data_IF_430553160921
#
_entry.id   IF_430553160921
#
_cell.length_a   1.000
_cell.length_b   1.000
_cell.length_c   1.000
_cell.angle_alpha   90.00
_cell.angle_beta   90.00
_cell.angle_gamma   90.00
#
_symmetry.space_group_name_H-M   'P 1'
#
loop_
_entity.id
_entity.type
_entity.pdbx_description
1 polymer ?
#
# COMPACT_ATOMS: atom_id res chain seq x y z
N UNK A 1 -24.79 -8.79 6.92
CA UNK A 1 -24.28 -6.86 6.21
C UNK A 1 -23.79 -6.70 7.28
N UNK A 2 -22.16 -6.75 7.04
CA UNK A 2 -21.11 -6.44 7.97
C UNK A 2 -21.67 -4.40 7.98
N UNK A 3 -21.62 -4.79 9.70
CA UNK A 3 -21.99 -2.88 9.64
C UNK A 3 -20.85 -2.00 9.81
N UNK A 4 -20.96 -0.72 8.63
CA UNK A 4 -20.23 0.22 8.84
C UNK A 4 -19.42 1.01 9.84
N UNK A 5 -18.32 0.33 10.89
CA UNK A 5 -18.28 0.83 11.77
C UNK A 5 -17.91 2.27 11.67
N UNK A 6 -18.24 3.63 12.04
CA UNK A 6 -18.22 4.49 11.71
C UNK A 6 -16.74 4.89 12.47
N UNK A 7 -15.80 5.11 12.03
CA UNK A 7 -14.97 5.68 12.41
C UNK A 7 -14.71 6.93 13.55
N UNK A 8 -15.65 7.64 12.58
CA UNK A 8 -15.49 9.37 13.56
C UNK A 8 -16.31 9.42 15.13
N UNK A 9 -17.18 8.06 15.15
CA UNK A 9 -17.91 7.75 16.46
C UNK A 9 -17.06 7.49 17.44
N UNK A 10 -16.65 8.31 18.42
CA UNK A 10 -15.86 8.01 19.64
C UNK A 10 -16.43 6.98 20.57
N UNK A 11 -17.81 6.48 20.60
CA UNK A 11 -18.18 4.98 20.87
C UNK A 11 -16.92 3.97 20.62
N UNK A 12 -16.94 4.01 19.20
CA UNK A 12 -16.22 2.95 18.41
C UNK A 12 -14.42 2.69 18.24
N UNK A 13 -14.19 3.51 19.23
CA UNK A 13 -12.37 4.24 19.07
C UNK A 13 -11.61 3.02 19.86
N UNK A 14 -12.15 2.49 21.10
CA UNK A 14 -11.56 1.00 21.44
C UNK A 14 -11.53 0.07 20.52
N UNK A 15 -12.21 -0.08 19.62
CA UNK A 15 -12.06 -1.07 18.57
C UNK A 15 -11.61 -0.87 16.94
N UNK A 16 -10.71 0.57 17.52
CA UNK A 16 -10.80 0.97 15.63
C UNK A 16 -9.02 -0.21 15.69
N UNK A 17 -8.89 -0.12 13.85
CA UNK A 17 -7.53 -0.88 14.15
C UNK A 17 -6.27 0.38 13.91
N UNK A 18 -5.17 0.02 13.54
CA UNK A 18 -4.22 1.21 13.38
C UNK A 18 -4.27 2.24 12.05
N UNK A 19 -4.72 1.33 11.29
CA UNK A 19 -4.71 2.59 10.22
C UNK A 19 -6.12 3.26 10.26
N UNK A 20 -7.30 3.12 10.58
CA UNK A 20 -8.11 3.65 11.15
C UNK A 20 -7.82 4.75 12.20
N UNK A 21 -6.97 4.82 13.08
CA UNK A 21 -6.55 5.90 14.12
C UNK A 21 -5.78 6.39 13.42
N UNK A 22 -4.64 6.21 12.18
CA UNK A 22 -3.77 7.20 11.53
C UNK A 22 -5.01 8.00 10.79
N UNK A 23 -5.90 7.68 10.16
CA UNK A 23 -6.83 8.47 9.60
C UNK A 23 -7.52 9.59 10.14
N UNK A 24 -8.14 9.38 11.65
CA UNK A 24 -8.94 9.95 12.47
C UNK A 24 -7.78 11.27 13.20
N UNK A 25 -6.27 10.42 13.09
CA UNK A 25 -4.80 11.79 13.88
C UNK A 25 -4.87 12.71 12.29
N UNK A 26 -4.90 11.75 11.40
CA UNK A 26 -4.74 12.78 9.89
C UNK A 26 -5.26 14.65 9.98
N UNK A 27 -6.90 13.34 10.09
CA UNK A 27 -8.00 14.34 8.97
C UNK A 27 -8.84 15.41 10.82
N UNK A 28 -8.80 14.58 11.80
CA UNK A 28 -9.16 15.10 13.08
C UNK A 28 -10.20 14.48 13.38
N UNK A 29 -10.93 14.99 14.38
CA UNK A 29 -12.38 14.34 14.71
C UNK A 29 -13.61 15.50 14.34
N UNK A 30 -14.43 14.78 13.14
CA UNK A 30 -15.30 15.38 12.50
C UNK A 30 -16.22 16.08 13.50
N UNK A 31 -16.98 17.38 13.74
CA UNK A 31 -17.98 18.02 13.90
C UNK A 31 -18.92 17.18 13.42
N UNK A 32 -19.90 16.62 14.44
CA UNK A 32 -21.71 16.55 14.01
C UNK A 32 -22.04 17.91 14.20
N UNK A 33 -22.69 18.66 13.08
CA UNK A 33 -23.37 20.48 13.11
C UNK A 33 -24.66 20.60 13.28
N UNK A 34 -25.54 19.27 13.35
CA UNK A 34 -27.04 19.25 12.98
C UNK A 34 -27.89 18.05 13.98
N UNK A 35 -27.13 17.74 15.23
CA UNK A 35 -27.73 17.32 16.23
C UNK A 35 -28.46 18.22 17.20
N UNK A 36 -30.17 17.71 17.53
CA UNK A 36 -30.56 18.82 18.44
C UNK A 36 -30.65 18.19 19.90
N UNK A 37 -29.58 18.57 20.69
CA UNK A 37 -30.02 18.66 21.91
C UNK A 37 -31.02 18.54 22.91
N UNK A 38 -31.41 17.38 23.68
CA UNK A 38 -32.09 17.14 24.68
C UNK A 38 -32.06 18.41 25.62
N UNK A 39 -33.08 19.21 25.96
CA UNK A 39 -33.36 20.29 26.76
C UNK A 39 -33.33 19.66 28.30
N UNK A 40 -33.05 20.03 29.29
CA UNK A 40 -33.15 19.73 30.70
C UNK A 40 -34.48 20.48 31.47
N UNK A 41 -35.02 19.55 32.46
CA UNK A 41 -36.62 20.45 33.02
C UNK A 41 -36.44 22.24 32.97
N UNK A 42 -35.10 22.78 33.34
CA UNK A 42 -35.26 24.20 32.81
C UNK A 42 -35.18 24.90 31.23
N UNK A 43 -35.06 23.86 30.20
CA UNK A 43 -34.94 23.86 28.87
C UNK A 43 -33.58 24.60 28.45
N UNK A 44 -32.56 24.22 29.23
CA UNK A 44 -31.42 24.36 28.81
C UNK A 44 -30.49 22.92 28.41
N UNK A 45 -29.53 23.02 27.47
CA UNK A 45 -28.91 22.30 26.71
C UNK A 45 -27.90 22.38 26.30
N UNK A 46 -27.33 21.63 25.73
CA UNK A 46 -25.75 21.91 24.89
C UNK A 46 -26.32 22.40 23.68
N UNK A 47 -25.37 23.82 23.20
CA UNK A 47 -25.62 24.56 21.93
C UNK A 47 -24.17 24.75 21.15
N UNK A 48 -24.13 24.67 19.98
CA UNK A 48 -23.32 24.92 19.38
C UNK A 48 -22.23 26.05 19.41
N UNK A 49 -23.01 27.03 20.55
CA UNK A 49 -22.12 28.26 20.68
C UNK A 49 -21.30 27.94 21.90
N UNK A 50 -20.68 26.81 22.18
CA UNK A 50 -19.94 25.90 23.24
C UNK A 50 -18.58 25.64 22.74
N UNK A 51 -18.84 25.33 21.26
CA UNK A 51 -17.89 24.74 20.05
C UNK A 51 -16.91 26.04 20.44
N UNK A 52 -17.34 27.51 20.63
CA UNK A 52 -16.15 28.84 20.23
C UNK A 52 -16.22 29.39 21.76
N UNK A 53 -15.17 29.34 22.09
CA UNK A 53 -14.17 30.28 22.87
C UNK A 53 -14.48 31.89 22.66
N UNK A 54 -15.14 32.49 23.10
CA UNK A 54 -14.62 34.46 23.18
C UNK A 54 -13.60 34.74 23.96
N UNK A 55 -12.45 35.25 23.02
CA UNK A 55 -11.05 36.01 23.93
C UNK A 55 -11.35 36.80 24.45
N UNK A 56 -11.00 37.19 25.15
CA UNK A 56 -10.52 38.94 25.86
C UNK A 56 -10.56 39.98 24.70
N UNK A 57 -10.06 39.52 23.65
CA UNK A 57 -9.92 40.90 22.53
C UNK A 57 -11.36 40.72 22.16
N UNK A 58 -11.89 39.95 22.20
CA UNK A 58 -13.68 39.51 21.24
C UNK A 58 -13.25 38.74 20.41
N UNK A 59 -12.41 37.86 20.34
CA UNK A 59 -11.94 37.26 18.59
C UNK A 59 -12.88 35.36 19.16
N UNK A 60 -13.70 34.90 18.20
CA UNK A 60 -14.08 33.79 18.29
C UNK A 60 -13.42 32.35 17.85
N UNK A 61 -12.54 31.90 19.10
CA UNK A 61 -11.46 30.87 18.66
C UNK A 61 -12.39 29.80 18.75
N UNK A 62 -11.92 28.40 18.22
CA UNK A 62 -12.47 27.59 17.66
C UNK A 62 -12.00 26.07 18.78
N UNK A 63 -12.67 25.74 19.92
CA UNK A 63 -12.22 24.51 20.71
C UNK A 63 -11.91 23.09 20.10
N UNK A 64 -10.40 22.79 19.86
CA UNK A 64 -10.37 21.74 19.22
C UNK A 64 -10.60 20.41 19.72
N UNK A 65 -11.36 20.50 21.32
CA UNK A 65 -11.47 18.62 21.34
C UNK A 65 -12.70 19.17 22.64
N UNK A 66 -13.89 18.02 22.56
CA UNK A 66 -14.69 18.32 23.56
C UNK A 66 -14.71 16.75 24.26
N UNK A 67 -13.53 15.96 23.46
CA UNK A 67 -14.07 14.43 24.22
C UNK A 67 -13.86 13.63 25.21
N UNK A 68 -13.72 13.94 26.03
CA UNK A 68 -13.35 13.57 27.35
C UNK A 68 -13.62 14.43 29.05
N UNK A 69 -14.42 14.74 29.07
CA UNK A 69 -15.34 15.26 30.55
C UNK A 69 -16.59 14.17 30.41
N UNK A 70 -16.97 14.50 31.57
CA UNK A 70 -17.97 13.57 32.70
C UNK A 70 -19.20 13.62 31.52
N UNK A 71 -18.92 14.59 30.92
CA UNK A 71 -20.42 15.07 29.66
C UNK A 71 -20.87 13.76 29.04
N UNK A 72 -19.92 12.77 28.97
CA UNK A 72 -19.34 11.77 28.29
C UNK A 72 -20.45 10.29 28.76
N UNK A 73 -20.13 10.06 29.99
CA UNK A 73 -20.21 8.87 30.75
C UNK A 73 -21.69 8.97 31.55
N UNK A 74 -21.32 10.07 31.95
CA UNK A 74 -22.47 10.31 33.61
C UNK A 74 -23.54 11.42 33.47
N UNK A 75 -23.22 12.37 31.91
CA UNK A 75 -24.13 13.15 32.01
C UNK A 75 -23.90 14.30 32.66
N UNK A 76 -24.05 15.48 32.94
CA UNK A 76 -23.72 17.05 33.14
C UNK A 76 -24.92 17.96 33.35
N UNK A 77 -25.79 17.76 34.53
CA UNK A 77 -26.62 18.99 35.00
C UNK A 77 -26.20 19.97 35.30
N UNK A 78 -24.98 20.89 35.82
CA UNK A 78 -25.12 21.96 35.92
C UNK A 78 -24.57 22.86 34.68
N UNK A 79 -25.49 23.14 33.78
CA UNK A 79 -25.30 23.97 32.69
C UNK A 79 -25.20 25.63 33.00
N UNK A 80 -25.20 26.10 33.98
CA UNK A 80 -24.63 27.70 34.62
C UNK A 80 -23.27 27.52 34.44
N UNK A 81 -22.43 26.29 35.14
CA UNK A 81 -21.02 26.54 34.76
C UNK A 81 -20.14 25.95 33.25
N UNK A 82 -20.91 25.72 32.59
CA UNK A 82 -20.41 24.78 30.96
C UNK A 82 -19.21 25.33 30.76
N UNK A 83 -19.15 26.35 30.72
CA UNK A 83 -18.15 27.18 29.70
C UNK A 83 -16.63 27.22 30.88
N UNK A 84 -17.44 27.47 32.26
CA UNK A 84 -16.01 27.32 32.98
C UNK A 84 -15.50 25.81 33.51
N UNK A 85 -16.52 24.89 33.56
CA UNK A 85 -15.54 23.27 33.70
C UNK A 85 -14.82 23.07 32.39
N UNK A 86 -15.45 23.76 30.68
CA UNK A 86 -14.75 23.31 29.74
C UNK A 86 -13.46 24.17 30.28
N UNK A 87 -13.23 25.13 30.42
CA UNK A 87 -11.87 26.32 30.27
C UNK A 87 -10.92 25.58 31.36
N UNK A 88 -11.48 24.53 32.80
CA UNK A 88 -10.82 24.18 33.69
C UNK A 88 -10.09 22.35 33.07
N UNK A 89 -11.03 21.78 32.30
CA UNK A 89 -10.61 20.91 31.02
C UNK A 89 -9.69 21.04 30.31
N UNK A 90 -10.03 22.20 29.24
CA UNK A 90 -8.69 22.82 28.40
C UNK A 90 -7.21 23.13 29.08
N UNK A 91 -7.55 23.60 30.21
CA UNK A 91 -6.26 23.78 31.23
C UNK A 91 -5.67 22.15 31.67
N UNK A 92 -6.80 20.94 32.00
CA UNK A 92 -6.58 19.80 33.08
C UNK A 92 -4.90 19.56 32.36
N UNK A 93 -4.25 18.76 33.04
CA UNK A 93 -2.93 18.12 32.69
C UNK A 93 -3.59 16.85 32.15
N UNK A 94 -4.68 16.31 31.61
CA UNK A 94 -5.00 14.99 31.06
C UNK A 94 -4.84 15.89 29.54
N UNK A 95 -5.67 17.01 29.35
CA UNK A 95 -5.88 17.19 28.51
C UNK A 95 -5.44 17.94 27.43
N UNK A 96 -3.86 18.22 28.02
CA UNK A 96 -2.80 19.11 27.31
C UNK A 96 -2.19 18.14 27.37
N UNK A 97 -1.63 17.06 28.19
CA UNK A 97 -0.79 15.86 27.56
C UNK A 97 -1.36 14.88 26.49
N UNK A 98 -2.74 14.80 26.39
CA UNK A 98 -3.40 14.44 25.30
C UNK A 98 -3.13 15.08 24.41
N UNK A 99 -3.63 16.18 24.32
CA UNK A 99 -3.30 17.13 23.02
C UNK A 99 -1.58 17.00 22.39
N UNK A 100 -0.69 17.04 23.24
CA UNK A 100 0.78 17.03 22.94
C UNK A 100 0.82 15.22 21.97
N UNK A 101 0.47 14.07 22.88
CA UNK A 101 0.76 13.30 22.32
C UNK A 101 0.09 13.09 20.75
N UNK A 102 -1.43 13.84 20.32
CA UNK A 102 -1.54 14.03 19.46
C UNK A 102 -1.27 14.88 18.06
N UNK A 103 -0.89 15.47 19.15
CA UNK A 103 0.08 16.82 18.18
C UNK A 103 1.36 16.14 17.67
N UNK A 104 2.04 15.25 18.37
CA UNK A 104 3.55 14.99 17.89
C UNK A 104 3.19 13.46 17.25
N UNK A 105 2.41 12.68 17.66
CA UNK A 105 1.66 11.54 16.37
C UNK A 105 1.71 12.27 15.05
N UNK A 106 0.63 13.25 15.05
CA UNK A 106 0.34 13.88 13.86
C UNK A 106 1.46 14.34 12.80
N UNK A 107 2.17 14.98 13.71
CA UNK A 107 3.70 15.41 13.06
C UNK A 107 4.72 14.52 12.95
N UNK A 108 4.36 13.54 13.61
CA UNK A 108 5.22 12.15 13.51
C UNK A 108 4.79 11.43 11.67
N UNK A 109 2.99 11.42 11.55
CA UNK A 109 2.65 10.95 10.31
C UNK A 109 3.26 11.72 9.19
N UNK A 110 2.83 12.86 9.31
CA UNK A 110 3.12 14.23 8.22
C UNK A 110 4.65 14.32 8.20
N UNK A 111 5.48 13.72 9.06
CA UNK A 111 7.01 13.53 8.27
C UNK A 111 7.36 12.48 8.01
N UNK A 112 6.39 11.27 8.22
CA UNK A 112 6.96 9.87 7.51
C UNK A 112 8.09 9.12 8.28
N UNK A 113 7.96 10.02 9.54
CA UNK A 113 9.58 9.72 10.75
C UNK A 113 8.99 8.81 12.09
N UNK A 114 8.26 7.57 11.43
CA UNK A 114 8.01 6.31 12.57
C UNK A 114 9.00 5.32 12.09
N UNK A 115 9.16 4.46 13.21
CA UNK A 115 9.95 3.40 13.09
C UNK A 115 10.11 2.49 11.69
N UNK A 116 8.78 2.79 11.06
CA UNK A 116 8.84 2.06 9.33
C UNK A 116 9.00 2.72 8.25
N UNK A 117 9.78 4.15 9.18
CA UNK A 117 10.28 4.81 7.93
C UNK A 117 11.63 3.98 6.80
N UNK A 118 12.43 3.55 7.75
CA UNK A 118 13.61 2.91 7.38
C UNK A 118 12.96 1.23 6.63
N UNK A 119 12.38 0.76 7.49
CA UNK A 119 11.79 -0.57 6.94
C UNK A 119 10.91 -0.07 5.43
N UNK A 120 10.16 0.89 5.44
CA UNK A 120 9.14 0.99 4.17
C UNK A 120 10.32 1.57 3.06
N UNK A 121 11.45 2.37 3.27
CA UNK A 121 12.51 2.90 2.71
C UNK A 121 12.78 1.21 1.90
N UNK A 122 13.34 1.02 2.75
CA UNK A 122 14.39 -0.95 2.46
C UNK A 122 13.19 -1.32 1.41
N UNK A 123 11.50 -0.91 1.68
CA UNK A 123 10.75 -2.41 1.01
C UNK A 123 10.71 -1.20 -0.60
N UNK A 124 10.80 -0.36 -0.62
CA UNK A 124 10.45 0.73 -1.29
C UNK A 124 11.78 0.09 -2.67
N UNK A 125 13.29 0.26 -1.90
CA UNK A 125 14.59 0.28 -2.40
C UNK A 125 14.56 -0.92 -3.02
N UNK A 126 13.68 -1.94 -2.45
CA UNK A 126 13.88 -3.47 -2.87
C UNK A 126 12.61 -3.41 -4.11
N UNK A 127 11.58 -2.83 -3.94
CA UNK A 127 10.39 -2.86 -5.38
C UNK A 127 11.02 -2.15 -6.06
N UNK A 128 11.90 -0.86 -6.30
CA UNK A 128 12.31 -0.24 -7.12
C UNK A 128 13.65 -1.13 -7.97
N UNK A 129 13.99 -1.96 -7.39
CA UNK A 129 15.71 -3.05 -7.61
C UNK A 129 14.93 -4.09 -8.68
N UNK A 130 13.60 -4.43 -7.96
CA UNK A 130 13.09 -5.58 -8.82
C UNK A 130 12.08 -5.16 -9.95
N UNK A 131 11.36 -3.66 -10.06
CA UNK A 131 10.88 -3.25 -11.31
C UNK A 131 11.96 -3.05 -12.42
N UNK A 132 12.99 -2.63 -12.00
CA UNK A 132 14.07 -2.25 -12.85
C UNK A 132 14.81 -3.85 -13.04
N UNK A 133 14.90 -5.13 -12.66
CA UNK A 133 14.81 -6.28 -12.73
C UNK A 133 13.98 -6.62 -13.99
N UNK A 134 13.19 -6.68 -13.68
CA UNK A 134 11.39 -7.44 -14.60
C UNK A 134 11.85 -6.36 -16.01
N UNK A 135 11.82 -5.03 -16.11
CA UNK A 135 12.25 -4.49 -17.21
C UNK A 135 13.56 -5.20 -18.00
N UNK A 136 14.22 -5.39 -17.63
CA UNK A 136 15.44 -6.00 -18.47
C UNK A 136 14.77 -7.60 -18.84
N UNK A 137 13.99 -7.99 -17.90
CA UNK A 137 13.40 -9.43 -18.60
C UNK A 137 12.81 -9.27 -19.71
N UNK A 138 11.52 -8.22 -19.42
CA UNK A 138 10.66 -7.67 -20.61
C UNK A 138 11.21 -7.39 -22.22
N UNK A 139 12.26 -6.73 -21.77
CA UNK A 139 13.10 -6.57 -22.75
C UNK A 139 14.03 -7.76 -23.49
N UNK A 140 14.59 -8.73 -22.59
CA UNK A 140 15.17 -10.21 -23.40
C UNK A 140 14.00 -11.00 -23.99
N UNK A 141 12.85 -10.81 -23.28
CA UNK A 141 11.68 -11.68 -23.94
C UNK A 141 10.79 -11.02 -25.07
N UNK A 142 10.98 -9.77 -25.03
CA UNK A 142 10.72 -9.20 -26.26
C UNK A 142 12.27 -9.13 -27.42
N UNK A 143 13.18 -9.56 -27.49
CA UNK A 143 14.21 -9.71 -28.25
C UNK A 143 14.13 -11.48 -28.61
N UNK A 144 14.14 -12.14 -27.76
CA UNK A 144 13.62 -13.45 -27.81
C UNK A 144 12.56 -14.08 -28.78
N UNK A 145 11.45 -12.97 -28.64
CA UNK A 145 10.08 -13.04 -29.22
C UNK A 145 10.57 -12.61 -30.75
N UNK A 146 10.89 -11.33 -30.72
CA UNK A 146 11.20 -11.26 -31.80
C UNK A 146 12.36 -11.80 -33.29
N UNK A 147 12.76 -12.62 -32.86
CA UNK A 147 14.17 -13.17 -33.36
C UNK A 147 13.80 -14.85 -33.47
N UNK A 148 12.37 -15.02 -33.19
CA UNK A 148 11.60 -16.66 -32.97
C UNK A 148 12.99 -17.65 -32.11
N UNK A 149 13.90 -16.99 -31.24
CA UNK A 149 14.76 -17.46 -29.95
C UNK A 149 13.58 -18.66 -28.90
N UNK A 150 14.42 -19.75 -28.93
CA UNK A 150 13.83 -20.58 -27.92
C UNK A 150 13.85 -19.73 -26.71
N UNK A 151 13.26 -19.11 -25.44
CA UNK A 151 13.44 -18.65 -24.01
C UNK A 151 13.45 -20.07 -23.15
N UNK A 152 13.44 -20.87 -22.96
CA UNK A 152 14.50 -22.32 -22.18
C UNK A 152 15.14 -23.00 -22.55
N UNK A 153 15.82 -23.42 -22.02
CA UNK A 153 17.19 -24.74 -22.14
C UNK A 153 17.13 -26.26 -22.01
N UNK A 154 17.76 -26.57 -21.81
CA UNK A 154 17.99 -28.24 -21.02
C UNK A 154 17.96 -28.02 -19.60
N UNK A 155 19.04 -26.92 -19.03
CA UNK A 155 19.35 -26.92 -17.71
C UNK A 155 18.72 -25.21 -17.97
N UNK A 156 18.61 -24.85 -16.06
CA UNK A 156 18.13 -23.62 -15.81
C UNK A 156 19.08 -23.06 -14.61
N UNK A 157 20.39 -23.25 -14.79
CA UNK A 157 21.51 -22.55 -13.89
C UNK A 157 22.47 -21.34 -14.52
N UNK A 158 22.30 -20.25 -13.60
CA UNK A 158 23.42 -19.55 -13.66
C UNK A 158 24.67 -20.54 -14.28
N UNK A 159 25.29 -19.17 -15.14
CA UNK A 159 26.68 -19.59 -15.81
C UNK A 159 27.20 -21.23 -16.47
N UNK A 160 26.29 -21.79 -16.67
CA UNK A 160 26.06 -23.39 -17.75
C UNK A 160 25.78 -22.69 -19.10
N UNK A 161 26.54 -23.78 -19.84
CA UNK A 161 26.28 -23.66 -21.56
C UNK A 161 25.56 -23.96 -21.92
N UNK A 162 24.68 -25.19 -21.32
CA UNK A 162 23.49 -25.72 -21.76
C UNK A 162 21.92 -25.13 -21.23
N UNK A 163 22.35 -23.78 -20.63
CA UNK A 163 20.85 -22.56 -20.18
C UNK A 163 20.25 -22.10 -21.43
N UNK A 164 19.23 -21.95 -21.26
CA UNK A 164 18.11 -21.28 -21.95
C UNK A 164 18.45 -19.97 -22.20
N UNK A 165 18.06 -19.46 -23.25
CA UNK A 165 18.55 -18.41 -23.96
C UNK A 165 18.06 -17.18 -23.16
N UNK A 166 17.01 -17.21 -22.04
CA UNK A 166 17.16 -15.60 -21.43
C UNK A 166 18.43 -16.08 -20.41
N UNK A 167 18.58 -17.06 -19.51
CA UNK A 167 19.25 -16.90 -18.91
C UNK A 167 21.06 -16.51 -19.60
N UNK A 168 21.31 -16.79 -21.04
CA UNK A 168 22.22 -16.52 -21.33
C UNK A 168 22.65 -15.02 -21.53
N UNK A 169 20.97 -14.65 -22.34
CA UNK A 169 20.93 -12.67 -22.34
C UNK A 169 21.02 -12.11 -21.01
N UNK A 170 20.63 -12.89 -20.24
CA UNK A 170 20.70 -12.41 -18.47
C UNK A 170 22.35 -12.24 -18.28
N UNK A 171 23.11 -13.33 -18.40
CA UNK A 171 24.34 -13.26 -18.31
C UNK A 171 24.95 -12.18 -18.29
N UNK A 172 24.77 -12.01 -20.25
CA UNK A 172 25.39 -10.98 -21.18
C UNK A 172 25.33 -9.54 -20.63
N UNK A 173 23.38 -9.33 -20.57
CA UNK A 173 23.69 -7.59 -20.02
C UNK A 173 23.81 -7.49 -18.75
N UNK A 174 23.79 -9.08 -17.69
CA UNK A 174 25.30 -8.76 -16.38
C UNK A 174 26.22 -7.69 -16.23
N UNK A 175 27.04 -8.07 -17.58
CA UNK A 175 28.35 -7.67 -17.68
C UNK A 175 28.39 -5.89 -17.90
N UNK A 176 27.10 -5.57 -18.39
CA UNK A 176 27.31 -3.81 -18.92
C UNK A 176 26.26 -3.37 -17.55
N UNK A 177 25.29 -3.73 -17.19
CA UNK A 177 24.12 -3.32 -16.10
C UNK A 177 24.30 -3.56 -15.20
N UNK A 178 24.86 -2.87 -14.28
CA UNK A 178 24.84 -2.88 -12.56
C UNK A 178 23.68 -3.44 -12.21
N UNK A 179 22.65 -3.24 -12.32
CA UNK A 179 21.31 -3.53 -11.61
C UNK A 179 21.16 -5.31 -11.84
N UNK A 180 21.43 -5.67 -13.39
CA UNK A 180 21.43 -7.02 -13.48
C UNK A 180 22.49 -7.69 -12.31
N UNK A 181 23.62 -7.09 -12.86
CA UNK A 181 25.17 -7.53 -12.43
C UNK A 181 24.61 -7.77 -10.31
N UNK A 182 24.15 -6.50 -10.05
CA UNK A 182 23.60 -7.02 -8.38
C UNK A 182 22.83 -7.91 -8.04
N UNK A 183 21.77 -7.59 -8.91
CA UNK A 183 20.91 -9.47 -9.15
C UNK A 183 21.32 -10.37 -9.04
N UNK A 184 22.40 -10.66 -9.87
CA UNK A 184 22.98 -12.21 -10.15
C UNK A 184 23.94 -12.25 -8.63
N UNK A 185 24.11 -11.43 -8.41
CA UNK A 185 25.56 -11.34 -6.82
C UNK A 185 24.27 -12.00 -5.58
N UNK A 186 22.86 -10.93 -5.47
CA UNK A 186 22.62 -11.64 -4.22
C UNK A 186 22.22 -13.06 -4.76
N UNK A 187 21.54 -13.33 -5.53
CA UNK A 187 21.12 -14.88 -6.19
C UNK A 187 22.91 -15.72 -5.77
N UNK A 188 23.55 -15.62 -6.05
CA UNK A 188 24.89 -16.26 -6.11
C UNK A 188 25.02 -16.34 -4.13
N UNK A 189 24.98 -15.60 -3.40
CA UNK A 189 25.03 -14.99 -2.21
C UNK A 189 24.11 -15.89 -1.09
N UNK A 190 22.75 -16.03 -1.95
CA UNK A 190 21.46 -16.41 -1.60
C UNK A 190 20.59 -15.54 -0.28
N UNK A 191 21.07 -14.27 -0.59
CA UNK A 191 20.53 -13.06 -0.25
C UNK A 191 18.87 -12.81 -0.46
N UNK A 192 18.43 -13.33 -1.70
CA UNK A 192 17.26 -13.51 -2.46
C UNK A 192 16.35 -14.68 -1.76
N UNK A 193 15.25 -14.91 -1.19
CA UNK A 193 14.58 -15.58 -0.98
C UNK A 193 14.03 -15.89 -2.10
N UNK A 194 13.22 -15.51 -3.11
CA UNK A 194 12.80 -15.25 -4.45
C UNK A 194 13.71 -14.90 -5.60
N UNK A 195 13.99 -15.90 -6.74
CA UNK A 195 14.84 -15.46 -7.70
C UNK A 195 14.19 -14.98 -8.88
N UNK A 196 13.80 -13.59 -9.03
CA UNK A 196 13.20 -13.59 -10.24
C UNK A 196 13.47 -14.21 -11.79
N UNK A 197 14.75 -14.66 -11.67
CA UNK A 197 15.15 -15.51 -12.93
C UNK A 197 14.14 -16.91 -12.66
N UNK A 198 13.93 -17.71 -11.88
CA UNK A 198 13.09 -18.76 -11.56
C UNK A 198 12.14 -19.11 -12.89
N UNK A 199 12.14 -20.02 -13.37
CA UNK A 199 10.91 -20.70 -14.68
C UNK A 199 9.55 -20.37 -14.12
N UNK A 200 9.21 -20.32 -13.30
CA UNK A 200 8.05 -20.08 -12.35
C UNK A 200 7.19 -18.40 -12.78
N UNK A 201 8.32 -17.70 -12.84
CA UNK A 201 8.36 -16.26 -12.67
C UNK A 201 8.58 -15.82 -14.04
N UNK A 202 9.30 -16.66 -15.03
CA UNK A 202 9.51 -16.40 -16.53
C UNK A 202 8.35 -16.52 -17.36
N UNK A 203 7.87 -17.88 -16.55
CA UNK A 203 6.28 -18.23 -17.64
C UNK A 203 5.60 -17.95 -17.46
N UNK A 204 5.00 -17.22 -16.03
CA UNK A 204 3.83 -16.38 -16.00
C UNK A 204 4.16 -14.68 -16.49
N UNK A 205 5.74 -14.69 -16.68
CA UNK A 205 5.97 -13.10 -17.60
C UNK A 205 5.55 -13.52 -19.25
N UNK A 206 5.94 -14.91 -19.39
CA UNK A 206 5.88 -15.13 -21.39
C UNK A 206 4.20 -15.08 -20.92
N UNK A 207 3.71 -15.81 -20.42
CA UNK A 207 2.26 -15.60 -20.08
C UNK A 207 1.22 -14.87 -19.81
N UNK A 208 1.84 -13.53 -19.37
CA UNK A 208 1.34 -12.46 -19.06
C UNK A 208 1.74 -11.41 -20.34
N UNK A 209 2.39 -11.09 -20.84
CA UNK A 209 2.78 -10.56 -22.11
C UNK A 209 2.12 -11.31 -23.67
N UNK A 210 1.75 -12.84 -23.58
CA UNK A 210 0.92 -13.29 -24.39
C UNK A 210 -0.01 -12.51 -24.33
N UNK A 211 -0.76 -12.98 -23.30
CA UNK A 211 -2.31 -11.96 -23.11
C UNK A 211 -3.09 -11.12 -23.36
N UNK A 212 -1.72 -10.03 -22.49
CA UNK A 212 -1.66 -8.85 -23.04
C UNK A 212 -1.45 -8.53 -24.68
N UNK A 213 -1.16 -9.29 -25.33
CA UNK A 213 -1.00 -9.24 -26.61
C UNK A 213 -1.76 -9.63 -27.91
N UNK A 214 -2.56 -10.33 -27.03
CA UNK A 214 -3.53 -11.07 -27.55
C UNK A 214 -4.93 -10.03 -27.08
N UNK A 215 -5.25 -9.38 -26.25
CA UNK A 215 -5.73 -8.40 -25.92
C UNK A 215 -6.10 -6.78 -26.83
N UNK A 216 -4.81 -6.98 -27.03
CA UNK A 216 -4.05 -5.72 -27.87
C UNK A 216 -5.01 -6.46 -29.53
N UNK A 217 -4.17 -7.57 -30.14
CA UNK A 217 -4.91 -7.94 -30.91
C UNK A 217 -6.16 -7.86 -31.22
N UNK A 218 -7.24 -8.27 -30.22
CA UNK A 218 -8.46 -8.21 -29.98
C UNK A 218 -8.78 -6.68 -29.88
N UNK A 219 -8.61 -5.95 -29.84
CA UNK A 219 -9.19 -4.65 -29.78
C UNK A 219 -8.17 -4.20 -31.56
N UNK A 220 -7.45 -4.53 -31.46
CA UNK A 220 -6.67 -3.78 -33.23
C UNK A 220 -7.69 -4.19 -34.19
N UNK A 221 -8.10 -5.35 -34.42
CA UNK A 221 -9.25 -6.17 -34.91
C UNK A 221 -10.44 -5.53 -34.63
N UNK A 222 -10.94 -5.23 -33.90
CA UNK A 222 -12.22 -4.76 -33.62
C UNK A 222 -12.16 -2.69 -34.23
N UNK A 223 -11.58 -1.99 -33.99
CA UNK A 223 -11.13 -1.02 -34.46
C UNK A 223 -10.39 -0.74 -36.16
N UNK A 224 -10.72 -2.15 -36.73
CA UNK A 224 -10.39 -2.36 -38.25
C UNK A 224 -8.75 -1.76 -38.51
N UNK A 225 -8.11 -2.24 -37.52
CA UNK A 225 -6.35 -1.97 -38.00
C UNK A 225 -5.52 -3.24 -37.79
N UNK A 226 -4.88 -2.80 -39.44
CA UNK A 226 -4.50 -4.75 -38.79
C UNK A 226 -2.89 -4.14 -38.16
N UNK A 227 -3.13 -5.82 -37.49
CA UNK A 227 -2.28 -5.76 -36.33
C UNK A 227 -0.72 -5.86 -36.59
N UNK A 228 0.40 -4.90 -36.94
CA UNK A 228 1.81 -4.88 -37.54
C UNK A 228 2.24 -6.35 -36.72
N UNK A 229 1.72 -6.85 -36.06
CA UNK A 229 2.32 -8.44 -35.00
C UNK A 229 1.77 -9.67 -35.46
N UNK A 230 3.04 -10.33 -36.52
CA UNK A 230 2.69 -11.63 -36.87
C UNK A 230 2.91 -12.29 -36.15
N UNK A 231 2.13 -13.30 -35.72
CA UNK A 231 1.99 -14.84 -35.30
C UNK A 231 3.00 -15.85 -35.77
N UNK A 232 4.02 -15.79 -35.86
CA UNK A 232 4.83 -16.55 -36.90
C UNK A 232 5.53 -17.35 -34.94
N UNK A 233 4.91 -18.50 -35.49
CA UNK A 233 5.06 -20.18 -34.50
C UNK A 233 3.95 -20.11 -33.61
N UNK A 234 2.84 -21.38 -33.38
CA UNK A 234 2.87 -22.10 -31.84
C UNK A 234 3.84 -23.62 -32.19
N UNK A 235 4.74 -23.38 -30.95
CA UNK A 235 5.88 -24.57 -30.65
C UNK A 235 5.16 -25.43 -30.13
N UNK A 236 4.69 -26.46 -30.57
CA UNK A 236 4.04 -27.65 -29.48
C UNK A 236 5.06 -28.22 -28.80
N UNK A 237 5.27 -28.26 -27.49
CA UNK A 237 5.83 -29.24 -26.68
C UNK A 237 5.85 -30.29 -26.95
N UNK A 238 6.49 -31.13 -27.94
CA UNK A 238 6.57 -32.41 -27.43
C UNK A 238 7.15 -33.38 -25.87
N UNK A 239 5.82 -33.72 -25.27
CA UNK A 239 5.88 -34.62 -24.02
C UNK A 239 7.21 -35.97 -24.45
N UNK A 240 8.62 -36.11 -24.63
CA UNK A 240 9.29 -37.07 -24.77
C UNK A 240 8.89 -37.50 -23.07
N UNK A 241 7.48 -38.35 -22.90
CA UNK A 241 7.71 -39.49 -21.11
C UNK A 241 8.72 -40.52 -22.06
N UNK A 242 9.97 -40.58 -21.72
CA UNK A 242 11.27 -41.69 -21.27
C UNK A 242 10.06 -42.80 -20.70
N UNK A 243 9.27 -43.33 -20.85
CA UNK A 243 8.90 -44.73 -20.22
C UNK A 243 10.09 -45.61 -20.59
N UNK A 244 11.03 -46.08 -19.64
CA UNK A 244 11.56 -46.94 -19.73
C UNK A 244 11.82 -47.68 -18.26
N UNK A 245 10.92 -48.44 -18.21
CA UNK A 245 11.37 -49.63 -17.91
C UNK A 245 12.36 -50.17 -16.57
N UNK A 246 12.19 -49.87 -15.26
CA UNK A 246 12.08 -50.82 -14.21
C UNK A 246 12.18 -52.13 -14.44
N UNK A 247 12.84 -52.74 -15.24
CA UNK A 247 12.47 -54.54 -15.25
C UNK A 247 13.68 -55.00 -14.77
N UNK A 248 14.42 -55.98 -13.34
CA UNK A 248 15.40 -56.41 -12.89
C UNK A 248 16.43 -55.31 -12.12
#
# INVERSE_FOLDING_TARGET
>A
MAAITDIYDPRNWNRLDNKARDIIVEKGPIREENLVFPKDGNSRHFSYAHYLRKMKNGELSDRKCICKISLAHDGFGDWRHINDRLKDHETSMEHITNMNTWNELRARLAKALTIDKEIQEEIKREKEHIRQVLLRLVAIVKFLSKRCLAFSGSKEQLYNDQNGNIYACVEMIAEFDVVMQDHLRRIKNKETRYHYLRHKIQDALIYLMTSSMTIAKSIASKMGVEAPFQVKRKAQRKNIIDENEYNE
#
